data_IF_718114087306
#
_entry.id   IF_718114087306
#
_cell.length_a   1.000
_cell.length_b   1.000
_cell.length_c   1.000
_cell.angle_alpha   90.00
_cell.angle_beta   90.00
_cell.angle_gamma   90.00
#
_symmetry.space_group_name_H-M   'P 1'
#
loop_
_entity.id
_entity.type
_entity.pdbx_description
1 polymer ?
#
# COMPACT_ATOMS: atom_id res chain seq x y z
N UNK A 1 12.65 -25.44 -24.64
CA UNK A 1 13.14 -25.49 -23.36
C UNK A 1 13.25 -26.51 -22.87
N UNK A 2 14.63 -26.56 -22.45
CA UNK A 2 14.83 -28.50 -21.46
C UNK A 2 14.31 -27.75 -20.24
N UNK A 3 13.60 -29.02 -19.81
CA UNK A 3 13.55 -29.10 -18.82
C UNK A 3 14.38 -29.57 -17.52
N UNK A 4 14.60 -27.98 -16.74
CA UNK A 4 15.56 -28.27 -15.50
C UNK A 4 15.60 -29.57 -14.74
N UNK A 5 17.12 -29.78 -14.60
CA UNK A 5 17.36 -31.13 -13.73
C UNK A 5 17.11 -30.88 -12.14
N UNK A 6 17.01 -31.63 -11.72
CA UNK A 6 16.11 -31.90 -10.05
C UNK A 6 17.46 -31.24 -9.19
N UNK A 7 18.71 -31.58 -9.67
CA UNK A 7 19.79 -30.55 -9.22
C UNK A 7 19.51 -29.54 -9.17
N UNK A 8 19.43 -28.81 -10.10
CA UNK A 8 19.25 -27.11 -10.93
C UNK A 8 17.86 -26.76 -9.83
N UNK A 9 16.98 -27.58 -9.77
CA UNK A 9 15.88 -27.42 -9.03
C UNK A 9 16.64 -27.37 -7.48
N UNK A 10 17.69 -27.83 -6.62
CA UNK A 10 18.00 -28.43 -5.55
C UNK A 10 18.53 -26.49 -5.33
N UNK A 11 19.33 -26.24 -6.34
CA UNK A 11 20.23 -25.18 -5.84
C UNK A 11 19.13 -24.00 -6.07
N UNK A 12 17.90 -24.11 -7.31
CA UNK A 12 16.83 -22.87 -6.82
C UNK A 12 16.28 -22.92 -5.03
N UNK A 13 16.40 -23.35 -3.79
CA UNK A 13 15.75 -23.30 -2.90
C UNK A 13 15.95 -22.37 -2.38
N UNK A 14 15.17 -21.49 -2.10
CA UNK A 14 15.06 -19.40 -2.01
C UNK A 14 14.72 -18.75 -2.89
N UNK A 15 14.77 -19.21 -4.02
CA UNK A 15 14.18 -18.10 -5.22
C UNK A 15 12.79 -18.14 -5.27
N UNK A 16 11.97 -17.25 -4.79
CA UNK A 16 10.36 -16.85 -4.42
C UNK A 16 9.58 -17.15 -5.78
N UNK A 17 8.44 -17.40 -5.68
CA UNK A 17 7.69 -17.38 -7.19
C UNK A 17 7.35 -15.98 -8.15
N UNK A 18 7.68 -15.67 -8.62
CA UNK A 18 7.64 -14.55 -9.63
C UNK A 18 5.90 -14.81 -10.41
N UNK A 19 5.07 -13.66 -9.85
CA UNK A 19 3.90 -13.85 -10.61
C UNK A 19 3.86 -12.90 -11.92
N UNK A 20 3.34 -12.57 -12.78
CA UNK A 20 2.98 -11.79 -14.53
C UNK A 20 1.85 -11.90 -15.16
N UNK A 21 0.70 -11.19 -14.92
CA UNK A 21 -0.44 -11.54 -15.77
C UNK A 21 -0.59 -10.69 -16.62
N UNK A 22 -0.54 -11.50 -17.49
CA UNK A 22 0.01 -10.70 -19.20
C UNK A 22 -1.72 -10.51 -19.65
N UNK A 23 -2.35 -9.73 -20.44
CA UNK A 23 -3.48 -9.15 -20.88
C UNK A 23 -4.82 -9.11 -19.85
N UNK A 24 -4.36 -9.00 -18.25
CA UNK A 24 -4.91 -9.09 -17.03
C UNK A 24 -6.24 -7.65 -17.56
N UNK A 25 -7.09 -7.64 -17.10
CA UNK A 25 -8.08 -6.42 -16.64
C UNK A 25 -9.00 -7.41 -15.46
N UNK A 26 -9.60 -6.80 -14.08
CA UNK A 26 -10.42 -6.72 -13.66
C UNK A 26 -11.81 -6.17 -13.97
N UNK A 27 -12.77 -6.57 -14.06
CA UNK A 27 -14.22 -5.65 -13.69
C UNK A 27 -15.91 -6.70 -12.93
N UNK A 28 -15.57 -5.57 -12.37
CA UNK A 28 -17.07 -6.00 -11.43
C UNK A 28 -18.07 -4.67 -11.57
N UNK A 29 -18.78 -5.24 -12.19
CA UNK A 29 -20.05 -4.36 -12.65
C UNK A 29 -21.61 -4.97 -11.72
N UNK A 30 -22.29 -3.55 -10.96
CA UNK A 30 -23.45 -4.15 -10.83
C UNK A 30 -24.97 -4.46 -11.36
N UNK A 31 -24.84 -5.70 -11.29
CA UNK A 31 -26.40 -6.30 -12.73
C UNK A 31 -26.95 -7.43 -11.30
N UNK A 32 -28.23 -6.48 -10.88
CA UNK A 32 -29.12 -7.31 -10.29
C UNK A 32 -29.64 -8.55 -10.70
N UNK A 33 -30.04 -8.28 -12.32
CA UNK A 33 -30.78 -9.15 -12.85
C UNK A 33 -29.65 -10.92 -13.09
N UNK A 34 -28.37 -10.35 -13.28
CA UNK A 34 -27.39 -11.03 -13.50
C UNK A 34 -27.18 -12.04 -11.89
N UNK A 35 -27.42 -11.11 -11.05
CA UNK A 35 -27.14 -11.92 -9.31
C UNK A 35 -25.88 -11.33 -9.21
N UNK A 36 -25.09 -10.27 -9.71
CA UNK A 36 -23.64 -9.80 -9.45
C UNK A 36 -24.03 -8.49 -8.59
N UNK A 37 -24.28 -8.55 -7.26
CA UNK A 37 -24.41 -7.60 -6.22
C UNK A 37 -23.67 -7.58 -5.56
N UNK A 38 -22.30 -6.79 -5.20
CA UNK A 38 -21.75 -6.48 -4.16
C UNK A 38 -22.27 -5.14 -3.32
N UNK A 39 -22.42 -5.18 -2.02
CA UNK A 39 -23.35 -4.05 -1.24
C UNK A 39 -22.29 -4.87 0.47
N UNK A 40 -21.73 -3.24 0.93
CA UNK A 40 -21.07 -3.44 2.27
C UNK A 40 -22.42 -3.19 2.97
N UNK A 41 -22.70 -3.40 3.92
CA UNK A 41 -23.64 -3.38 5.36
C UNK A 41 -23.20 -3.52 6.79
N UNK A 42 -23.67 -3.22 7.70
CA UNK A 42 -23.29 -3.17 8.85
C UNK A 42 -23.10 -1.70 9.35
N UNK A 43 -22.84 -1.00 8.66
CA UNK A 43 -22.52 0.76 8.53
C UNK A 43 -23.80 1.16 9.15
N UNK A 44 -23.90 1.97 10.24
CA UNK A 44 -24.87 2.61 10.81
C UNK A 44 -24.32 4.29 11.23
N UNK A 45 -25.73 5.19 10.57
CA UNK A 45 -25.41 6.60 10.87
C UNK A 45 -25.44 6.84 12.13
N UNK A 46 -25.03 8.22 12.33
CA UNK A 46 -25.63 8.59 14.01
C UNK A 46 -26.87 8.17 14.87
N UNK A 47 -28.01 8.43 13.67
CA UNK A 47 -29.10 7.60 14.24
C UNK A 47 -29.11 6.28 14.51
N UNK A 48 -28.25 5.53 14.55
CA UNK A 48 -28.82 3.96 14.35
C UNK A 48 -29.33 3.42 13.26
N UNK A 49 -29.48 4.17 11.77
CA UNK A 49 -30.00 3.87 11.06
C UNK A 49 -29.04 3.10 10.00
N UNK A 50 -29.05 1.89 9.42
CA UNK A 50 -28.56 1.52 8.22
C UNK A 50 -27.82 2.27 7.49
N UNK A 51 -26.95 2.75 7.03
CA UNK A 51 -26.32 2.91 5.74
C UNK A 51 -25.85 1.71 4.73
N UNK A 52 -26.23 1.52 3.84
CA UNK A 52 -26.02 0.78 2.31
C UNK A 52 -25.30 1.44 1.38
N UNK A 53 -23.62 0.56 1.19
CA UNK A 53 -22.77 1.31 -0.11
C UNK A 53 -22.95 0.15 -1.07
N UNK A 54 -23.51 -0.09 -2.33
CA UNK A 54 -23.90 -0.36 -3.31
C UNK A 54 -22.39 -0.30 -4.15
N UNK A 55 -21.42 -1.16 -4.10
CA UNK A 55 -20.41 -1.32 -5.24
C UNK A 55 -21.27 -1.33 -6.79
N UNK A 56 -21.18 -0.10 -7.53
CA UNK A 56 -21.92 -0.04 -8.47
C UNK A 56 -20.52 -0.69 -9.65
N UNK A 57 -19.33 -0.12 -9.60
CA UNK A 57 -18.46 -0.46 -10.32
C UNK A 57 -17.17 -0.43 -9.79
N UNK A 58 -16.30 -1.90 -9.44
CA UNK A 58 -14.76 -1.71 -9.34
C UNK A 58 -13.71 -2.45 -10.47
N UNK A 59 -12.97 -1.70 -11.02
CA UNK A 59 -11.87 -2.58 -12.15
C UNK A 59 -10.86 -2.15 -11.93
N UNK A 60 -10.15 -2.92 -12.59
CA UNK A 60 -8.62 -2.65 -12.91
C UNK A 60 -8.41 -2.91 -13.98
N UNK A 61 -7.94 -1.96 -14.70
CA UNK A 61 -7.75 -2.26 -16.47
C UNK A 61 -6.55 -1.49 -16.81
N UNK A 62 -6.35 -1.47 -18.29
CA UNK A 62 -5.23 -0.85 -18.61
C UNK A 62 -5.60 0.71 -19.03
N UNK A 63 -4.56 1.98 -19.06
CA UNK A 63 -4.77 3.13 -19.23
C UNK A 63 -5.88 3.42 -19.77
N UNK A 64 -6.78 4.85 -20.34
CA UNK A 64 -7.49 4.98 -21.02
C UNK A 64 -9.20 4.30 -21.17
N UNK A 65 -9.19 3.75 -19.34
CA UNK A 65 -10.69 2.96 -19.27
C UNK A 65 -11.43 3.69 -19.24
N UNK A 66 -11.64 5.39 -19.29
CA UNK A 66 -12.96 6.24 -19.26
C UNK A 66 -13.51 5.95 -18.43
N UNK A 67 -13.45 6.06 -16.81
CA UNK A 67 -13.76 5.47 -15.94
C UNK A 67 -14.95 4.18 -16.08
N UNK A 68 -14.11 3.41 -16.97
CA UNK A 68 -14.27 2.44 -16.57
C UNK A 68 -15.64 1.53 -17.58
N UNK A 69 -15.78 2.97 -18.57
CA UNK A 69 -16.22 2.17 -19.87
C UNK A 69 -15.84 2.21 -21.24
N UNK A 70 -14.20 2.18 -20.98
CA UNK A 70 -13.60 1.55 -22.30
C UNK A 70 -12.56 0.97 -21.39
N UNK A 71 -12.85 -0.40 -20.34
CA UNK A 71 -11.66 -1.32 -20.52
C UNK A 71 -10.99 -2.40 -21.19
N UNK A 72 -9.54 -1.75 -21.11
CA UNK A 72 -8.25 -2.19 -21.85
C UNK A 72 -7.86 -3.50 -21.19
N UNK A 73 -7.15 -4.69 -21.59
CA UNK A 73 -6.19 -5.07 -20.95
C UNK A 73 -5.10 -4.72 -20.60
N UNK A 74 -4.55 -4.96 -19.61
CA UNK A 74 -3.09 -4.31 -19.52
C UNK A 74 -1.94 -5.66 -19.08
N UNK A 75 -0.71 -5.38 -18.89
CA UNK A 75 -0.03 -6.41 -18.42
C UNK A 75 0.38 -6.15 -16.70
N UNK A 76 0.05 -6.77 -15.50
CA UNK A 76 0.44 -7.02 -14.35
C UNK A 76 2.13 -7.40 -14.13
N UNK A 77 3.15 -6.74 -14.07
CA UNK A 77 4.50 -7.30 -14.53
C UNK A 77 5.05 -7.71 -15.25
N UNK A 78 6.18 -7.85 -15.70
CA UNK A 78 6.85 -8.64 -16.75
C UNK A 78 7.73 -9.62 -16.01
N UNK A 79 8.23 -10.66 -16.80
CA UNK A 79 9.35 -11.90 -16.61
C UNK A 79 10.42 -10.65 -16.29
N UNK A 80 11.06 -10.08 -16.51
CA UNK A 80 12.34 -9.47 -15.77
C UNK A 80 11.93 -8.45 -14.97
N UNK A 81 10.92 -8.40 -14.20
CA UNK A 81 10.49 -7.89 -13.52
C UNK A 81 8.96 -8.13 -12.84
N UNK A 82 8.94 -9.03 -11.88
CA UNK A 82 7.70 -9.37 -12.01
C UNK A 82 7.17 -8.89 -10.62
N UNK A 83 6.23 -9.31 -10.30
CA UNK A 83 5.12 -9.23 -8.90
C UNK A 83 6.17 -10.27 -8.07
N UNK A 84 6.38 -10.35 -6.83
CA UNK A 84 7.53 -11.55 -6.46
C UNK A 84 6.48 -12.05 -4.60
N UNK A 85 6.62 -13.46 -4.46
CA UNK A 85 6.47 -13.81 -3.44
C UNK A 85 7.75 -14.96 -3.02
N UNK A 86 8.30 -14.43 -1.56
CA UNK A 86 9.53 -15.06 -1.16
C UNK A 86 9.43 -15.37 0.23
N UNK A 87 10.47 -16.34 0.60
CA UNK A 87 11.30 -15.92 2.13
C UNK A 87 12.73 -15.00 1.66
N UNK A 88 12.92 -14.14 2.67
CA UNK A 88 13.75 -13.53 2.50
C UNK A 88 14.75 -13.73 3.88
N UNK A 89 16.23 -13.80 3.50
CA UNK A 89 16.90 -14.15 4.97
C UNK A 89 17.15 -12.47 5.53
N UNK A 90 16.15 -12.34 7.12
CA UNK A 90 16.63 -11.01 7.63
C UNK A 90 18.30 -10.35 7.62
N UNK A 91 18.93 -11.44 7.43
CA UNK A 91 20.01 -10.75 8.34
C UNK A 91 20.73 -10.22 6.65
N UNK A 92 19.95 -10.15 5.47
CA UNK A 92 20.51 -9.36 4.07
C UNK A 92 19.58 -7.89 4.04
N UNK A 93 19.07 -7.37 5.11
CA UNK A 93 17.44 -6.96 4.70
C UNK A 93 17.58 -5.52 5.67
N UNK A 94 18.88 -5.17 6.41
CA UNK A 94 19.25 -4.36 7.22
C UNK A 94 20.93 -4.47 7.17
N UNK A 95 21.28 -3.42 7.36
CA UNK A 95 22.77 -3.07 7.66
C UNK A 95 23.31 -2.90 8.64
N UNK A 96 22.28 -3.19 9.47
CA UNK A 96 22.06 -3.05 11.49
C UNK A 96 22.42 -4.06 11.86
N UNK A 97 23.04 -4.95 12.91
CA UNK A 97 22.98 -5.83 13.27
C UNK A 97 22.01 -6.47 14.74
N UNK A 98 21.61 -5.04 14.65
CA UNK A 98 20.73 -5.32 16.18
C UNK A 98 19.09 -4.70 15.16
N UNK A 99 18.50 -5.45 14.29
CA UNK A 99 17.24 -5.00 14.12
C UNK A 99 16.08 -6.51 14.40
N UNK A 100 14.83 -5.74 14.07
CA UNK A 100 13.95 -7.04 14.72
C UNK A 100 13.58 -8.67 14.13
N UNK A 101 13.99 -8.23 12.72
CA UNK A 101 13.88 -9.54 11.51
C UNK A 101 15.36 -10.16 11.55
N UNK A 102 16.35 -9.56 12.18
CA UNK A 102 17.96 -10.97 12.03
C UNK A 102 17.98 -12.12 12.83
N UNK A 103 18.12 -12.81 11.76
CA UNK A 103 18.30 -14.17 12.08
C UNK A 103 17.01 -14.86 12.33
N UNK A 104 15.87 -14.69 11.23
CA UNK A 104 15.08 -14.67 11.02
C UNK A 104 14.47 -15.03 9.18
N UNK A 105 13.62 -15.87 9.37
CA UNK A 105 12.65 -15.57 7.72
C UNK A 105 12.20 -14.71 7.61
N UNK A 106 11.91 -13.78 6.75
CA UNK A 106 11.12 -12.72 6.45
C UNK A 106 10.05 -12.77 5.48
N UNK A 107 9.21 -13.31 5.11
CA UNK A 107 7.89 -13.83 4.20
C UNK A 107 7.62 -12.22 3.24
N UNK A 108 8.20 -11.90 2.01
CA UNK A 108 7.77 -10.83 1.11
C UNK A 108 6.62 -11.14 0.17
N UNK A 109 5.88 -10.38 0.15
CA UNK A 109 4.71 -10.15 -1.38
C UNK A 109 5.40 -8.92 -1.78
N UNK A 110 6.35 -8.75 -2.85
CA UNK A 110 6.34 -7.09 -3.41
C UNK A 110 6.02 -7.16 -4.69
N UNK A 111 5.39 -5.84 -5.19
CA UNK A 111 5.31 -5.40 -5.91
C UNK A 111 6.74 -5.27 -7.16
N UNK A 112 6.65 -5.26 -8.36
CA UNK A 112 8.06 -5.20 -9.55
C UNK A 112 8.75 -3.67 -9.01
N UNK A 113 10.08 -3.79 -8.77
CA UNK A 113 10.41 -2.53 -8.27
C UNK A 113 11.08 -1.44 -9.23
N UNK A 114 11.37 -0.24 -8.32
CA UNK A 114 11.87 0.97 -9.11
C UNK A 114 12.46 0.77 -10.32
N UNK A 115 13.25 1.46 -11.38
CA UNK A 115 13.97 1.20 -12.33
C UNK A 115 14.92 2.74 -12.20
N UNK A 116 16.50 2.33 -13.16
CA UNK A 116 16.91 3.26 -12.84
C UNK A 116 16.88 4.44 -14.27
N UNK A 117 17.13 6.13 -13.93
CA UNK A 117 16.59 6.74 -14.61
C UNK A 117 16.62 6.95 -16.01
N UNK A 118 17.81 6.35 -16.38
CA UNK A 118 17.93 5.69 -18.25
C UNK A 118 17.42 4.20 -18.56
N UNK A 119 16.43 3.55 -17.82
CA UNK A 119 16.39 2.47 -18.09
C UNK A 119 14.58 2.33 -18.10
N UNK A 120 14.02 3.29 -18.12
CA UNK A 120 12.70 3.87 -17.71
C UNK A 120 11.92 5.01 -18.05
N UNK A 121 10.38 5.18 -17.21
CA UNK A 121 10.29 6.49 -17.91
C UNK A 121 9.69 7.01 -16.16
N UNK A 122 9.64 8.44 -16.07
CA UNK A 122 9.29 9.02 -14.66
C UNK A 122 7.86 8.07 -14.63
N UNK A 123 7.30 7.95 -12.96
CA UNK A 123 6.18 7.45 -12.94
C UNK A 123 4.80 8.41 -12.79
N UNK A 124 5.41 9.92 -13.11
CA UNK A 124 4.54 10.73 -12.69
C UNK A 124 4.86 11.25 -14.48
N UNK A 125 4.30 11.72 -15.54
CA UNK A 125 5.06 12.28 -16.60
C UNK A 125 4.61 13.99 -16.24
N UNK A 126 5.17 14.69 -16.25
CA UNK A 126 5.31 16.34 -16.49
C UNK A 126 5.54 16.84 -15.19
N UNK A 127 5.45 16.12 -14.08
CA UNK A 127 5.92 16.55 -12.74
C UNK A 127 7.68 16.70 -12.29
N UNK A 128 7.36 17.48 -11.06
CA UNK A 128 8.79 17.32 -10.76
C UNK A 128 9.47 16.21 -10.42
N UNK A 129 10.64 15.45 -10.78
CA UNK A 129 10.54 13.61 -10.79
C UNK A 129 10.79 13.58 -8.90
N UNK A 130 9.93 12.93 -9.24
CA UNK A 130 9.84 12.46 -7.28
C UNK A 130 10.86 11.35 -6.93
N UNK A 131 11.81 11.34 -7.99
CA UNK A 131 12.63 9.50 -7.92
C UNK A 131 12.08 8.39 -8.14
N UNK A 132 10.86 8.52 -8.61
CA UNK A 132 10.21 7.55 -8.98
C UNK A 132 10.22 7.15 -10.74
N UNK A 133 10.99 6.03 -11.39
CA UNK A 133 11.02 5.72 -12.69
C UNK A 133 10.79 4.20 -12.68
N UNK A 134 9.48 4.13 -13.21
CA UNK A 134 9.12 3.00 -13.59
C UNK A 134 9.14 2.55 -15.54
N UNK A 135 8.91 1.04 -15.66
CA UNK A 135 9.74 0.74 -17.20
C UNK A 135 8.68 1.53 -17.69
N UNK A 136 9.20 1.18 -19.21
CA UNK A 136 8.44 1.99 -20.15
C UNK A 136 7.21 1.45 -20.59
N UNK A 137 5.86 2.12 -20.80
CA UNK A 137 3.99 1.64 -20.63
C UNK A 137 4.66 0.16 -22.16
N UNK A 138 5.56 1.01 -23.41
CA UNK A 138 5.59 0.22 -24.43
C UNK A 138 6.83 -0.17 -24.77
N UNK A 139 7.49 -1.44 -24.26
CA UNK A 139 8.66 -1.60 -24.59
C UNK A 139 8.61 -3.04 -26.29
N UNK A 140 7.41 -2.90 -26.50
CA UNK A 140 7.28 -3.69 -27.77
C UNK A 140 5.86 -3.82 -27.84
N UNK A 141 5.35 -3.57 -29.41
CA UNK A 141 3.97 -3.26 -30.04
C UNK A 141 2.93 -4.28 -29.59
N UNK A 142 3.36 -5.34 -29.11
CA UNK A 142 2.51 -6.41 -28.59
C UNK A 142 1.70 -6.67 -26.77
N UNK A 143 3.18 -5.51 -26.19
CA UNK A 143 2.83 -5.61 -24.84
C UNK A 143 2.24 -4.92 -24.61
N UNK A 144 0.85 -4.78 -23.85
CA UNK A 144 0.36 -3.61 -23.08
C UNK A 144 1.21 -2.88 -22.17
N UNK A 145 1.22 -2.08 -21.43
CA UNK A 145 1.94 -1.19 -20.44
C UNK A 145 1.58 -1.92 -19.75
N UNK A 146 2.17 -1.53 -18.07
CA UNK A 146 1.92 -2.01 -17.13
C UNK A 146 1.23 -1.08 -16.04
N UNK A 147 0.67 0.51 -16.81
CA UNK A 147 0.13 1.64 -16.04
C UNK A 147 -1.26 0.60 -16.12
N UNK A 148 -1.75 0.99 -14.40
CA UNK A 148 -3.20 0.87 -14.48
C UNK A 148 -3.99 1.61 -14.28
N UNK A 149 -5.32 2.09 -14.70
CA UNK A 149 -6.25 2.59 -14.31
C UNK A 149 -7.04 1.99 -13.46
N UNK A 150 -7.44 2.63 -12.31
CA UNK A 150 -8.20 2.03 -11.25
C UNK A 150 -9.31 2.49 -11.02
N UNK A 151 -10.65 2.28 -10.97
CA UNK A 151 -11.84 2.85 -10.27
C UNK A 151 -12.49 1.89 -9.31
N UNK A 152 -13.30 3.13 -8.78
CA UNK A 152 -14.34 2.40 -7.73
C UNK A 152 -15.55 3.19 -8.06
N UNK A 153 -16.81 2.99 -8.30
CA UNK A 153 -18.07 3.89 -8.11
C UNK A 153 -18.75 2.88 -7.22
N UNK A 154 -19.61 3.79 -6.59
CA UNK A 154 -20.55 3.33 -5.43
C UNK A 154 -21.92 3.94 -5.18
N UNK A 155 -23.16 3.49 -5.08
CA UNK A 155 -24.11 4.01 -4.37
C UNK A 155 -24.58 3.69 -2.42
N UNK A 156 -23.87 5.35 -1.95
CA UNK A 156 -24.30 5.27 -0.54
C UNK A 156 -25.96 5.82 -0.09
N UNK A 157 -26.45 5.26 0.86
CA UNK A 157 -27.71 5.22 1.26
C UNK A 157 -27.59 5.24 2.69
N UNK A 158 -28.46 6.15 2.84
CA UNK A 158 -28.20 6.38 4.41
C UNK A 158 -29.79 6.86 5.34
N UNK A 159 -29.94 5.23 5.52
CA UNK A 159 -31.45 5.14 6.43
C UNK A 159 -32.51 5.93 4.85
N UNK A 160 -33.66 6.70 5.28
CA UNK A 160 -34.72 7.54 3.93
C UNK A 160 -33.87 8.17 3.36
N UNK A 161 -32.62 8.85 3.26
CA UNK A 161 -32.01 10.15 2.66
C UNK A 161 -31.73 9.08 1.00
N UNK A 162 -32.04 10.17 0.05
CA UNK A 162 -31.78 10.40 -1.38
C UNK A 162 -30.23 9.38 -1.57
N UNK A 163 -30.20 8.52 -2.24
CA UNK A 163 -28.89 7.85 -2.69
C UNK A 163 -27.95 8.46 -3.23
N UNK A 164 -26.76 8.66 -2.88
CA UNK A 164 -25.59 9.50 -3.29
C UNK A 164 -24.33 8.84 -4.02
N UNK A 165 -24.18 8.99 -5.14
CA UNK A 165 -23.02 8.48 -5.87
C UNK A 165 -21.49 8.78 -5.75
N UNK A 166 -20.53 7.99 -5.08
CA UNK A 166 -18.74 8.51 -5.34
C UNK A 166 -18.46 7.61 -6.26
N UNK A 167 -17.57 8.44 -6.77
CA UNK A 167 -16.55 7.69 -8.15
C UNK A 167 -15.23 8.03 -7.97
N UNK A 168 -14.35 7.21 -7.81
CA UNK A 168 -12.90 7.28 -7.33
C UNK A 168 -12.06 6.59 -8.44
N UNK A 169 -11.37 7.52 -9.07
CA UNK A 169 -10.91 6.71 -10.50
C UNK A 169 -8.84 7.25 -10.45
N UNK A 170 -8.24 6.61 -10.42
CA UNK A 170 -6.84 6.67 -10.53
C UNK A 170 -6.70 6.63 -11.83
N UNK A 171 -5.83 7.75 -12.68
CA UNK A 171 -5.55 6.94 -14.25
C UNK A 171 -4.13 6.78 -14.32
N UNK A 172 -3.32 5.35 -14.68
CA UNK A 172 -2.20 5.28 -15.67
C UNK A 172 -1.29 4.83 -14.24
N UNK A 173 -2.20 4.03 -13.02
CA UNK A 173 -1.17 4.05 -11.60
C UNK A 173 -0.47 3.18 -11.79
N UNK A 174 0.93 3.36 -10.79
CA UNK A 174 2.19 2.88 -10.64
C UNK A 174 2.06 2.38 -9.30
N UNK A 175 2.64 1.21 -8.79
CA UNK A 175 2.54 0.38 -7.75
C UNK A 175 4.54 0.22 -6.82
N UNK A 176 4.93 -0.04 -8.63
CA UNK A 176 6.55 0.00 -8.20
C UNK A 176 7.11 -0.09 -6.64
N UNK A 177 8.15 -0.95 -5.84
CA UNK A 177 8.69 -0.53 -4.88
C UNK A 177 7.52 -0.57 -3.63
N UNK A 178 6.59 -0.98 -4.17
CA UNK A 178 5.84 -1.06 -2.67
C UNK A 178 5.88 -2.85 -2.30
N UNK A 179 5.62 -3.24 -1.15
CA UNK A 179 6.05 -4.33 -0.32
C UNK A 179 4.80 -4.53 0.47
N UNK A 180 4.91 -5.97 1.11
CA UNK A 180 4.49 -6.44 2.46
C UNK A 180 5.32 -7.30 3.31
N UNK A 181 6.02 -7.03 4.02
CA UNK A 181 6.54 -7.61 4.95
C UNK A 181 6.48 -8.09 6.22
N UNK A 182 6.37 -9.59 6.61
CA UNK A 182 6.12 -10.25 7.09
C UNK A 182 7.07 -11.44 8.47
N UNK A 183 7.06 -11.40 9.30
CA UNK A 183 7.87 -12.25 10.07
C UNK A 183 7.62 -12.74 11.60
N UNK A 184 8.56 -13.75 12.11
CA UNK A 184 7.45 -14.26 13.66
C UNK A 184 8.29 -13.64 14.22
N UNK A 185 7.89 -13.43 15.90
CA UNK A 185 8.57 -12.86 17.14
C UNK A 185 9.77 -13.68 17.52
N UNK A 186 10.64 -12.98 18.34
CA UNK A 186 11.40 -13.65 19.06
C UNK A 186 10.79 -14.53 19.76
N UNK A 187 12.40 -15.55 20.14
CA UNK A 187 12.26 -16.52 21.13
C UNK A 187 11.88 -16.08 22.58
N UNK A 188 10.92 -15.76 23.42
CA UNK A 188 10.58 -15.69 24.45
C UNK A 188 9.84 -14.24 24.83
N UNK A 189 9.44 -13.57 23.77
CA UNK A 189 8.72 -12.20 23.16
C UNK A 189 7.85 -12.65 23.92
N UNK A 190 7.00 -11.67 24.96
CA UNK A 190 6.29 -11.95 25.77
C UNK A 190 4.65 -11.55 25.17
N UNK A 191 4.87 -11.00 23.36
CA UNK A 191 3.28 -10.99 22.93
C UNK A 191 3.36 -12.24 22.26
N UNK A 192 4.35 -13.14 21.43
CA UNK A 192 4.44 -14.02 20.63
C UNK A 192 3.36 -13.51 19.32
N UNK A 193 3.39 -12.42 18.66
CA UNK A 193 2.73 -11.74 17.64
C UNK A 193 3.81 -12.12 16.11
N UNK A 194 2.68 -11.78 15.30
CA UNK A 194 3.01 -12.04 13.87
C UNK A 194 3.91 -10.22 13.88
N UNK A 195 5.23 -10.02 13.16
CA UNK A 195 5.49 -8.93 12.62
C UNK A 195 5.39 -8.68 11.59
N UNK A 196 5.73 -6.99 11.15
CA UNK A 196 5.92 -6.67 9.34
C UNK A 196 6.19 -5.48 9.38
N UNK A 197 5.81 -4.75 8.10
CA UNK A 197 6.85 -3.52 7.30
C UNK A 197 6.08 -3.72 6.48
N UNK A 198 5.31 -2.55 5.89
CA UNK A 198 4.51 -2.51 4.86
C UNK A 198 5.05 -1.01 3.69
N UNK A 199 5.38 -1.06 2.79
CA UNK A 199 6.06 0.18 1.87
C UNK A 199 4.90 0.16 0.96
N UNK A 200 4.18 1.30 1.11
CA UNK A 200 2.69 1.15 -0.05
C UNK A 200 3.39 2.60 -0.92
N UNK A 201 3.70 2.20 -2.45
CA UNK A 201 3.52 3.23 -3.32
C UNK A 201 2.38 3.76 -4.02
N UNK A 202 2.68 4.35 -4.46
CA UNK A 202 0.95 4.65 -5.48
C UNK A 202 1.61 5.67 -6.26
N UNK A 203 1.45 5.99 -7.58
CA UNK A 203 1.83 7.25 -8.57
C UNK A 203 0.73 6.93 -9.67
N UNK A 204 -0.08 8.00 -9.73
CA UNK A 204 -0.90 8.87 -10.67
C UNK A 204 -0.68 9.68 -11.25
N UNK A 205 -1.15 10.03 -12.57
CA UNK A 205 -0.95 11.42 -13.47
C UNK A 205 -2.30 12.12 -12.71
N UNK A 206 -3.21 11.11 -12.27
CA UNK A 206 -4.78 12.08 -12.01
C UNK A 206 -5.47 10.86 -10.84
N UNK A 207 -5.86 11.58 -9.93
CA UNK A 207 -6.93 10.92 -9.03
C UNK A 207 -7.61 11.67 -9.33
N UNK A 208 -8.84 11.23 -9.68
CA UNK A 208 -10.44 12.36 -9.37
C UNK A 208 -11.44 11.27 -8.39
N UNK A 209 -12.12 12.20 -7.75
CA UNK A 209 -13.05 11.76 -6.94
C UNK A 209 -14.54 12.82 -7.22
N UNK A 210 -15.32 12.94 -7.77
CA UNK A 210 -16.84 12.88 -8.15
C UNK A 210 -17.89 12.43 -7.18
N UNK A 211 -18.44 13.13 -6.91
CA UNK A 211 -19.75 12.96 -6.10
C UNK A 211 -20.90 13.21 -6.88
N UNK A 212 -22.13 12.76 -7.46
CA UNK A 212 -23.21 12.52 -8.07
C UNK A 212 -24.49 12.44 -7.22
N UNK A 213 -25.69 12.91 -7.75
CA UNK A 213 -26.66 13.02 -7.70
C UNK A 213 -27.43 11.31 -8.10
N UNK A 214 -28.50 10.55 -7.70
CA UNK A 214 -28.46 9.56 -8.27
C UNK A 214 -28.34 8.84 -9.12
N UNK A 215 -29.06 10.12 -9.90
CA UNK A 215 -29.14 9.41 -11.62
C UNK A 215 -27.77 9.70 -12.28
N UNK A 216 -27.14 10.39 -11.64
CA UNK A 216 -25.44 10.47 -12.45
C UNK A 216 -25.56 11.45 -13.29
N UNK A 217 -26.07 12.25 -13.02
CA UNK A 217 -27.03 13.64 -13.89
C UNK A 217 -26.29 14.60 -13.83
N UNK A 218 -26.20 14.94 -12.32
CA UNK A 218 -25.97 16.21 -11.56
C UNK A 218 -24.53 15.87 -10.62
N UNK A 219 -23.53 15.39 -11.68
CA UNK A 219 -22.07 15.38 -10.48
C UNK A 219 -21.83 16.79 -10.11
N UNK A 220 -21.53 16.78 -8.52
CA UNK A 220 -20.64 18.12 -7.87
C UNK A 220 -19.75 18.37 -8.49
N UNK A 221 -18.97 19.26 -7.84
CA UNK A 221 -17.75 19.95 -8.22
C UNK A 221 -17.01 18.17 -8.15
N UNK A 222 -15.88 18.12 -9.32
CA UNK A 222 -15.27 17.35 -9.24
C UNK A 222 -13.75 17.77 -8.13
N UNK A 223 -13.48 16.63 -7.60
CA UNK A 223 -12.30 16.82 -7.14
C UNK A 223 -11.09 16.20 -7.93
N UNK A 224 -10.13 16.56 -8.30
CA UNK A 224 -8.58 15.87 -8.54
C UNK A 224 -7.68 16.44 -7.79
N UNK A 225 -6.90 14.97 -8.22
CA UNK A 225 -5.28 15.32 -7.48
C UNK A 225 -4.67 15.13 -8.61
N UNK A 226 -3.91 16.28 -9.34
CA UNK A 226 -3.11 16.20 -10.67
C UNK A 226 -1.38 15.62 -9.93
N UNK A 227 -0.94 15.00 -10.64
CA UNK A 227 0.33 14.24 -10.25
C UNK A 227 0.53 13.58 -8.82
N UNK A 228 -0.36 12.75 -8.69
CA UNK A 228 -0.60 12.09 -7.00
C UNK A 228 0.60 11.27 -6.96
N UNK A 229 1.18 11.35 -5.63
CA UNK A 229 2.43 10.46 -5.13
C UNK A 229 1.71 10.48 -3.81
N UNK A 230 1.75 8.85 -3.17
CA UNK A 230 2.24 8.45 -1.88
C UNK A 230 2.87 7.67 -2.04
N UNK A 231 4.13 7.44 -0.86
CA UNK A 231 4.80 6.67 -0.76
C UNK A 231 4.49 6.50 1.05
N UNK A 232 3.46 5.40 1.54
CA UNK A 232 3.89 5.22 2.89
C UNK A 232 4.40 3.80 3.41
N UNK A 233 5.22 4.40 4.31
CA UNK A 233 5.87 3.12 5.23
C UNK A 233 5.30 3.18 6.88
N UNK A 234 4.92 2.13 6.93
CA UNK A 234 3.90 1.55 7.79
C UNK A 234 4.92 0.31 8.30
N UNK A 235 5.66 0.82 9.61
CA UNK A 235 6.37 -0.15 10.58
C UNK A 235 7.69 0.19 9.96
N UNK A 236 8.80 -0.24 10.49
CA UNK A 236 10.10 -0.52 10.25
C UNK A 236 10.88 -1.87 10.90
N UNK A 237 12.50 -1.56 11.41
CA UNK A 237 13.20 -2.37 11.67
C UNK A 237 13.12 -2.44 12.85
N UNK A 238 13.23 -1.22 13.51
CA UNK A 238 12.83 -0.43 15.28
C UNK A 238 11.56 -0.82 15.60
N UNK A 239 10.63 -0.26 15.00
CA UNK A 239 8.97 -0.26 15.18
C UNK A 239 8.04 -1.00 14.30
N UNK A 240 8.37 -2.68 14.26
CA UNK A 240 7.50 -3.32 13.59
C UNK A 240 6.29 -3.02 13.60
N UNK A 241 5.29 -3.10 12.75
CA UNK A 241 3.70 -3.26 12.57
C UNK A 241 3.62 -4.77 13.02
N UNK A 242 2.42 -4.71 13.95
CA UNK A 242 2.42 -5.97 14.94
C UNK A 242 0.94 -6.70 14.14
N UNK A 243 0.69 -7.87 14.04
CA UNK A 243 -0.59 -8.47 13.55
C UNK A 243 -0.95 -9.51 14.28
N UNK A 244 -2.25 -9.30 14.86
CA UNK A 244 -3.03 -10.69 15.41
C UNK A 244 -4.33 -10.42 15.69
N UNK A 245 -4.77 -11.50 16.17
CA UNK A 245 -6.24 -11.77 16.35
C UNK A 245 -6.58 -11.38 17.47
N UNK A 246 -7.36 -10.19 18.13
CA UNK A 246 -8.05 -10.45 19.25
C UNK A 246 -8.44 -11.19 19.72
N UNK A 247 -8.41 -11.78 21.31
CA UNK A 247 -8.94 -13.18 21.77
C UNK A 247 -8.04 -14.61 22.15
N UNK A 248 -7.23 -14.38 21.07
CA UNK A 248 -6.18 -15.36 20.77
C UNK A 248 -4.73 -15.31 21.19
N UNK A 249 -4.67 -15.34 22.65
CA UNK A 249 -3.42 -15.45 23.14
C UNK A 249 -3.66 -14.21 24.54
N UNK A 250 -2.98 -14.81 25.69
CA UNK A 250 -2.97 -13.26 27.20
C UNK A 250 -4.06 -12.66 27.10
N UNK A 251 -4.64 -12.00 26.42
CA UNK A 251 -5.95 -10.95 26.58
C UNK A 251 -7.26 -11.29 26.30
N UNK A 252 -7.87 -12.03 26.73
CA UNK A 252 -9.63 -12.37 26.91
C UNK A 252 -10.01 -10.69 26.76
N UNK A 253 -10.19 -10.23 25.14
CA UNK A 253 -10.90 -8.80 25.50
C UNK A 253 -12.61 -9.04 24.74
N UNK A 254 -13.22 -8.15 25.28
CA UNK A 254 -14.81 -8.26 24.39
C UNK A 254 -14.73 -8.54 23.03
N UNK A 255 -14.08 -7.91 21.96
CA UNK A 255 -13.88 -7.63 20.81
C UNK A 255 -13.18 -9.27 20.37
N UNK A 256 -12.92 -10.51 20.53
CA UNK A 256 -12.51 -11.59 20.40
C UNK A 256 -12.83 -11.82 18.88
N UNK A 257 -11.51 -12.84 18.11
CA UNK A 257 -11.55 -12.60 16.96
C UNK A 257 -11.41 -11.52 15.48
N UNK A 258 -11.11 -10.49 16.09
CA UNK A 258 -11.09 -9.28 15.28
C UNK A 258 -9.44 -9.23 14.86
N UNK A 259 -9.05 -8.96 13.77
CA UNK A 259 -7.51 -8.71 13.54
C UNK A 259 -7.44 -7.50 14.04
N UNK A 260 -6.17 -6.91 14.33
CA UNK A 260 -5.97 -6.25 14.92
C UNK A 260 -4.06 -5.73 14.48
N UNK A 261 -3.83 -4.53 14.06
CA UNK A 261 -3.05 -4.51 13.35
C UNK A 261 -2.52 -2.98 14.31
N UNK A 262 -1.25 -3.15 14.86
CA UNK A 262 -0.58 -1.90 15.80
C UNK A 262 0.52 -1.77 15.03
N UNK A 263 1.08 -0.45 15.29
CA UNK A 263 1.90 0.01 15.52
C UNK A 263 2.60 0.95 17.07
N UNK A 264 3.55 0.37 17.48
CA UNK A 264 3.45 0.42 19.29
C UNK A 264 4.31 1.94 19.30
N UNK A 265 4.12 2.98 19.58
CA UNK A 265 5.46 3.70 20.46
C UNK A 265 6.63 3.33 20.70
N UNK A 266 7.52 4.04 20.56
CA UNK A 266 8.71 3.39 21.69
C UNK A 266 8.80 3.65 22.11
N UNK A 267 8.63 3.03 23.58
CA UNK A 267 8.71 3.19 25.02
C UNK A 267 9.75 3.17 25.78
N UNK A 268 10.56 2.00 24.80
CA UNK A 268 12.10 1.49 25.47
C UNK A 268 12.85 2.41 24.25
N UNK A 269 14.21 3.21 24.82
CA UNK A 269 14.93 3.69 24.09
C UNK A 269 15.75 1.86 23.74
N UNK A 270 16.12 1.45 22.50
CA UNK A 270 17.01 0.24 22.04
C UNK A 270 17.88 -0.23 22.80
N UNK A 271 18.52 1.00 23.84
CA UNK A 271 20.26 0.80 24.16
C UNK A 271 19.39 1.11 25.82
N UNK A 272 20.38 0.38 26.73
CA UNK A 272 19.97 0.68 27.95
C UNK A 272 21.17 1.71 28.57
N UNK A 273 22.19 2.04 27.63
CA UNK A 273 22.97 3.20 27.68
C UNK A 273 22.36 4.64 27.42
N UNK A 274 22.28 6.13 28.48
CA UNK A 274 21.71 7.30 28.07
C UNK A 274 22.69 7.72 26.98
N UNK A 275 22.46 8.85 26.18
CA UNK A 275 23.03 9.69 25.38
C UNK A 275 23.60 10.33 25.98
N UNK A 276 24.79 10.74 25.81
CA UNK A 276 25.97 11.51 27.29
C UNK A 276 25.50 13.02 27.02
N UNK A 277 26.21 13.78 28.41
CA UNK A 277 25.91 14.59 28.42
C UNK A 277 25.36 15.92 27.77
N UNK A 278 26.90 15.72 26.59
CA UNK A 278 26.77 16.31 25.11
C UNK A 278 25.84 16.45 24.23
N UNK A 279 25.24 15.35 24.25
CA UNK A 279 24.63 14.69 23.35
C UNK A 279 24.74 14.90 21.85
N UNK A 280 26.23 14.16 22.04
CA UNK A 280 26.57 14.10 20.78
C UNK A 280 27.23 12.45 20.99
N UNK A 281 27.35 11.61 19.65
CA UNK A 281 27.82 10.50 19.41
C UNK A 281 29.19 10.37 19.34
N UNK A 282 29.85 11.34 20.22
CA UNK A 282 31.11 11.01 20.32
C UNK A 282 32.28 10.99 21.45
N UNK A 283 31.61 9.65 22.62
CA UNK A 283 31.64 8.96 23.26
C UNK A 283 31.87 7.08 23.09
N UNK A 284 32.22 6.58 23.97
CA UNK A 284 32.07 5.11 23.64
C UNK A 284 30.67 5.05 24.53
N UNK A 285 29.64 3.98 23.91
CA UNK A 285 28.52 3.88 23.80
C UNK A 285 27.50 4.26 22.87
N UNK A 286 27.61 4.92 21.52
CA UNK A 286 27.04 5.76 20.83
C UNK A 286 26.00 5.25 19.89
N UNK A 287 25.79 3.67 20.34
CA UNK A 287 24.31 2.50 19.84
C UNK A 287 23.05 3.69 19.71
N UNK A 288 22.83 4.16 21.24
CA UNK A 288 21.20 4.77 21.16
C UNK A 288 21.30 6.10 20.22
N UNK A 289 22.36 7.05 20.08
CA UNK A 289 22.55 8.18 19.20
C UNK A 289 22.13 7.50 17.78
N UNK A 290 23.12 6.42 17.46
CA UNK A 290 22.55 6.25 16.37
C UNK A 290 21.28 5.48 15.69
N UNK A 291 20.76 4.52 17.01
CA UNK A 291 19.65 4.51 16.52
C UNK A 291 18.60 5.81 16.51
N UNK A 292 18.51 6.34 17.28
CA UNK A 292 17.65 7.75 16.99
C UNK A 292 18.01 8.71 15.79
N UNK A 293 19.17 8.43 15.53
CA UNK A 293 19.65 9.55 14.38
C UNK A 293 19.30 8.61 12.81
N UNK A 294 19.21 7.74 12.97
CA UNK A 294 18.61 6.26 11.78
C UNK A 294 17.44 6.68 11.56
N UNK A 295 16.45 6.32 13.07
CA UNK A 295 15.04 6.70 13.27
C UNK A 295 14.42 7.89 12.65
N UNK A 296 15.05 9.21 13.10
CA UNK A 296 15.13 10.30 12.69
C UNK A 296 14.91 11.20 11.40
N UNK A 297 16.02 10.46 10.52
CA UNK A 297 16.86 11.05 9.59
C UNK A 297 16.64 10.03 8.30
N UNK A 298 16.23 8.66 8.27
CA UNK A 298 16.30 7.49 7.59
C UNK A 298 14.54 7.84 6.77
N UNK A 299 14.53 8.40 5.35
CA UNK A 299 14.03 8.35 4.33
C UNK A 299 13.12 7.06 4.17
N UNK A 300 13.27 6.02 4.79
CA UNK A 300 12.81 4.28 4.14
C UNK A 300 11.90 4.55 5.25
N UNK A 301 11.59 5.17 6.26
CA UNK A 301 10.46 5.19 7.42
C UNK A 301 9.83 6.20 7.51
N UNK A 302 9.92 7.38 6.53
CA UNK A 302 8.99 7.98 5.81
C UNK A 302 7.95 8.01 4.96
N UNK A 303 6.73 8.33 5.27
CA UNK A 303 5.70 8.65 4.22
C UNK A 303 5.61 9.86 3.59
N UNK A 304 5.70 10.34 2.73
CA UNK A 304 4.74 11.02 1.83
C UNK A 304 3.90 11.44 0.72
N UNK A 305 3.29 12.16 1.42
CA UNK A 305 2.03 12.03 0.10
C UNK A 305 1.62 13.60 -0.53
N UNK A 306 2.05 13.75 -1.70
CA UNK A 306 2.04 14.71 -2.69
C UNK A 306 1.24 14.46 -4.06
N UNK A 307 0.74 16.12 -4.33
CA UNK A 307 -0.15 16.38 -5.64
C UNK A 307 0.30 17.69 -5.77
N UNK A 308 0.73 17.74 -7.36
CA UNK A 308 1.18 19.00 -7.98
C UNK A 308 0.29 20.19 -8.23
N UNK A 309 -1.05 19.96 -8.17
CA UNK A 309 -2.22 20.20 -8.23
C UNK A 309 -3.68 19.86 -8.04
N UNK A 310 -4.27 20.30 -6.92
CA UNK A 310 -5.35 20.22 -6.52
C UNK A 310 -6.18 20.73 -7.30
N UNK A 311 -6.98 20.68 -8.02
CA UNK A 311 -8.59 20.88 -8.26
C UNK A 311 -9.73 20.61 -7.69
N UNK A 312 -10.59 22.26 -7.76
CA UNK A 312 -11.90 21.50 -7.08
C UNK A 312 -12.96 22.06 -7.94
N UNK A 313 -13.77 21.36 -8.37
CA UNK A 313 -14.61 22.35 -9.57
C UNK A 313 -14.14 22.71 -10.62
N UNK A 314 -13.21 22.24 -11.19
CA UNK A 314 -12.15 22.75 -11.92
C UNK A 314 -11.54 23.88 -11.98
N UNK A 315 -11.31 24.66 -10.61
CA UNK A 315 -10.36 26.11 -10.31
C UNK A 315 -9.19 24.89 -9.56
N UNK A 316 -8.34 25.20 -9.71
CA UNK A 316 -7.20 24.89 -9.35
C UNK A 316 -6.78 25.67 -7.79
N UNK A 317 -6.12 25.13 -7.10
CA UNK A 317 -5.81 25.25 -5.14
C UNK A 317 -4.52 25.66 -5.45
N UNK A 318 -3.88 24.79 -6.57
CA UNK A 318 -2.39 24.95 -6.45
C UNK A 318 -1.50 23.30 -5.73
N UNK A 319 -0.35 23.09 -5.77
CA UNK A 319 0.33 22.07 -5.30
C UNK A 319 -0.28 21.62 -3.67
N UNK A 320 -0.32 20.38 -3.26
CA UNK A 320 -0.32 20.33 -1.89
C UNK A 320 0.57 19.06 -1.75
N UNK A 321 1.37 19.15 -0.30
CA UNK A 321 2.14 18.25 -0.25
C UNK A 321 2.01 18.13 1.55
N UNK A 322 2.40 17.11 2.18
CA UNK A 322 3.04 16.00 3.22
C UNK A 322 4.17 15.21 3.10
N UNK A 323 4.68 16.03 3.75
CA UNK A 323 6.64 15.18 3.32
C UNK A 323 6.97 14.79 4.91
N UNK A 324 7.83 13.19 4.99
CA UNK A 324 8.70 13.39 6.27
C UNK A 324 7.56 12.90 7.40
N UNK A 325 6.48 12.18 7.15
CA UNK A 325 5.51 11.77 7.93
C UNK A 325 5.98 10.77 8.57
N UNK A 326 6.41 10.27 10.14
CA UNK A 326 6.75 9.34 10.73
C UNK A 326 5.22 8.77 11.67
N UNK A 327 5.12 7.45 11.70
CA UNK A 327 3.75 6.70 12.29
C UNK A 327 4.52 6.56 13.96
N UNK A 328 3.96 7.37 14.99
CA UNK A 328 4.62 6.92 16.16
C UNK A 328 3.72 5.86 16.88
N UNK A 329 2.20 5.92 16.65
CA UNK A 329 1.42 4.54 17.20
C UNK A 329 0.20 4.92 15.89
N UNK A 330 0.03 3.79 15.83
CA UNK A 330 -1.18 3.25 14.81
C UNK A 330 -1.66 1.93 15.50
N UNK A 331 -3.35 2.03 15.84
CA UNK A 331 -4.05 0.96 15.93
C UNK A 331 -4.98 0.39 15.45
N UNK A 332 -5.12 -0.15 14.52
CA UNK A 332 -6.74 -0.33 13.90
C UNK A 332 -7.23 -2.07 14.32
N UNK A 333 -8.44 -2.24 14.60
CA UNK A 333 -8.77 -3.37 14.70
C UNK A 333 -10.36 -3.09 13.64
N UNK A 334 -10.02 -4.88 13.42
CA UNK A 334 -11.70 -5.03 13.01
C UNK A 334 -12.52 -5.45 13.67
N UNK A 335 -14.13 -4.61 13.23
CA UNK A 335 -15.20 -5.00 14.27
C UNK A 335 -15.55 -6.49 13.17
N UNK A 336 -16.20 -7.34 14.09
CA UNK A 336 -16.87 -8.53 13.57
C UNK A 336 -18.50 -8.05 13.52
N UNK A 337 -19.74 -7.94 12.71
CA UNK A 337 -20.87 -7.73 12.74
C UNK A 337 -21.64 -8.07 13.10
N UNK A 338 -21.69 -9.25 13.90
CA UNK A 338 -22.33 -10.32 14.09
C UNK A 338 -22.37 -10.15 15.88
#
# INVERSE_FOLDING_TARGET
MEPMSDKEMSDVNGQGVGMVMEDFRFAHQHDADAGKTFKLSGITNEAGEDVEVLVDNLYIGGAGSEFGNNLQTFNLGRLTNPFSMGLLDGDTLSANDDVDFNGKAVFELAAPSKVAQGDGVACIPGGSDTGCVSRAPDSDASIRGERMDLGFASTVQSGTSDPQKINIHAESAVVDGSYIRLWGSAPGDARQQLRGQIQSNFYTPRLSINACDQTGSGCGASIAFNDFMMELAIGNEYQPLFLSVLGTGHEVVEEQGNLRLELRTITDARSPDPINDSGTGSSDGDETYQFYEDYYTNSDYRSDIRSGDVEIGGESLGSARMEGMLFQKLETTTRSLD
#
